data_IF_075153530535
#
_entry.id   IF_075153530535
#
_cell.length_a   1.000
_cell.length_b   1.000
_cell.length_c   1.000
_cell.angle_alpha   90.00
_cell.angle_beta   90.00
_cell.angle_gamma   90.00
#
_symmetry.space_group_name_H-M   'P 1'
#
loop_
_entity.id
_entity.type
_entity.pdbx_description
1 polymer ?
#
# COMPACT_ATOMS: atom_id res chain seq x y z
N UNK A 1 -29.88 -5.64 7.31
CA UNK A 1 -28.78 -6.22 5.67
C UNK A 1 -28.02 -7.00 6.00
N UNK A 2 -26.79 -5.84 6.26
CA UNK A 2 -25.59 -6.13 6.74
C UNK A 2 -25.53 -7.35 7.65
N UNK A 3 -26.20 -7.35 9.04
CA UNK A 3 -26.67 -7.92 9.96
C UNK A 3 -26.80 -9.50 9.23
N UNK A 4 -28.26 -9.57 8.62
CA UNK A 4 -28.08 -10.99 7.97
C UNK A 4 -27.69 -11.65 6.94
N UNK A 5 -26.46 -10.93 6.29
CA UNK A 5 -25.62 -11.83 5.30
C UNK A 5 -24.21 -12.23 6.26
N UNK A 6 -24.14 -11.26 7.27
CA UNK A 6 -22.68 -12.31 7.77
C UNK A 6 -23.47 -13.49 8.68
N UNK A 7 -25.04 -13.17 9.17
CA UNK A 7 -25.51 -14.49 9.68
C UNK A 7 -25.65 -15.75 8.99
N UNK A 8 -26.08 -15.45 7.47
CA UNK A 8 -26.54 -16.32 6.46
C UNK A 8 -25.28 -16.77 5.82
N UNK A 9 -23.66 -16.32 5.94
CA UNK A 9 -22.57 -17.11 5.83
C UNK A 9 -22.19 -17.86 6.93
N UNK A 10 -22.30 -17.24 8.51
CA UNK A 10 -21.84 -17.99 8.78
C UNK A 10 -22.68 -19.59 9.29
N UNK A 11 -23.62 -18.99 8.90
CA UNK A 11 -25.02 -20.73 8.74
C UNK A 11 -24.75 -21.50 7.77
N UNK A 12 -23.98 -20.92 6.42
CA UNK A 12 -23.66 -21.77 5.32
C UNK A 12 -22.30 -22.43 6.06
N UNK A 13 -21.47 -21.77 6.25
CA UNK A 13 -20.24 -22.49 7.14
C UNK A 13 -20.13 -23.30 8.28
N UNK A 14 -21.28 -22.90 8.61
CA UNK A 14 -21.89 -23.89 9.44
C UNK A 14 -22.43 -25.44 9.01
N UNK A 15 -23.68 -25.11 8.59
CA UNK A 15 -23.92 -26.58 7.40
C UNK A 15 -23.03 -27.00 6.91
N UNK A 16 -22.06 -26.44 5.87
CA UNK A 16 -21.00 -27.11 5.71
C UNK A 16 -19.53 -27.69 6.72
N UNK A 17 -19.51 -27.43 7.24
CA UNK A 17 -18.83 -28.23 8.60
C UNK A 17 -19.93 -29.40 9.29
N UNK A 18 -21.05 -29.11 10.05
CA UNK A 18 -21.68 -29.94 9.75
C UNK A 18 -21.77 -31.25 9.45
N UNK A 19 -21.87 -30.96 7.87
CA UNK A 19 -22.25 -32.10 7.06
C UNK A 19 -21.06 -32.83 6.68
N UNK A 20 -19.66 -32.38 6.58
CA UNK A 20 -17.90 -32.46 6.38
C UNK A 20 -18.05 -33.40 7.86
N UNK A 21 -18.05 -33.28 8.99
CA UNK A 21 -17.96 -34.12 10.94
C UNK A 21 -18.88 -35.05 10.42
N UNK A 22 -19.75 -34.76 9.94
CA UNK A 22 -21.16 -35.92 9.88
C UNK A 22 -20.27 -37.37 8.89
N UNK A 23 -19.69 -36.82 7.79
CA UNK A 23 -19.21 -37.71 6.80
C UNK A 23 -18.25 -38.06 7.52
N UNK A 24 -17.46 -37.55 8.22
CA UNK A 24 -15.95 -38.43 8.52
C UNK A 24 -16.17 -39.04 10.22
N UNK A 25 -17.45 -38.56 10.87
CA UNK A 25 -17.40 -39.77 11.50
C UNK A 25 -18.32 -40.79 11.56
N UNK A 26 -18.74 -40.89 9.81
CA UNK A 26 -18.81 -42.26 9.40
C UNK A 26 -17.38 -42.99 8.55
N UNK A 27 -16.51 -41.86 8.77
CA UNK A 27 -15.77 -42.98 7.47
C UNK A 27 -14.55 -43.59 9.23
N UNK A 28 -14.28 -42.19 10.30
CA UNK A 28 -13.22 -42.52 11.50
C UNK A 28 -14.03 -44.05 11.85
N UNK A 29 -13.20 -45.05 12.26
CA UNK A 29 -13.33 -46.04 12.51
C UNK A 29 -13.84 -47.63 11.68
N UNK A 30 -13.97 -46.83 10.29
CA UNK A 30 -13.90 -48.11 9.36
C UNK A 30 -12.38 -48.41 8.98
N UNK A 31 -11.90 -49.53 8.82
CA UNK A 31 -10.95 -50.32 8.57
C UNK A 31 -9.96 -48.99 7.17
N UNK A 32 -10.76 -48.08 6.22
CA UNK A 32 -9.92 -47.58 5.65
C UNK A 32 -9.66 -45.88 5.73
N UNK A 33 -9.65 -45.37 7.25
CA UNK A 33 -9.77 -44.48 8.12
C UNK A 33 -8.47 -44.07 8.83
N UNK A 34 -7.83 -43.01 7.73
CA UNK A 34 -6.39 -42.70 8.39
C UNK A 34 -6.21 -42.05 9.41
N UNK A 35 -4.83 -41.73 10.38
CA UNK A 35 -4.56 -40.84 11.22
C UNK A 35 -5.12 -39.42 11.23
N UNK A 36 -4.87 -39.03 9.74
CA UNK A 36 -5.27 -37.69 8.93
C UNK A 36 -6.57 -37.10 9.33
N UNK A 37 -7.55 -38.29 8.92
CA UNK A 37 -9.38 -38.56 9.29
C UNK A 37 -9.95 -37.68 10.22
N UNK A 38 -8.79 -38.60 11.48
CA UNK A 38 -9.27 -38.82 13.00
C UNK A 38 -8.70 -37.18 13.18
N UNK A 39 -7.29 -36.71 12.69
CA UNK A 39 -6.92 -34.95 13.45
C UNK A 39 -7.77 -34.24 11.88
N UNK A 40 -8.75 -34.30 11.48
CA UNK A 40 -9.10 -33.28 10.64
C UNK A 40 -10.50 -33.30 11.19
N UNK A 41 -11.14 -34.59 11.73
CA UNK A 41 -12.36 -34.18 12.44
C UNK A 41 -12.27 -33.59 13.85
N UNK A 42 -10.72 -33.76 14.43
CA UNK A 42 -10.50 -32.96 15.57
C UNK A 42 -10.90 -31.93 15.69
N UNK A 43 -10.47 -31.20 14.10
CA UNK A 43 -9.87 -29.46 14.11
C UNK A 43 -11.30 -29.55 13.45
N UNK A 44 -12.13 -29.80 12.84
CA UNK A 44 -13.62 -29.58 12.56
C UNK A 44 -14.33 -29.49 13.74
N UNK A 45 -14.59 -30.38 14.74
CA UNK A 45 -14.71 -29.93 15.95
C UNK A 45 -14.76 -28.98 16.64
N UNK A 46 -13.26 -28.84 16.97
CA UNK A 46 -12.95 -27.60 17.27
C UNK A 46 -13.36 -26.12 16.95
N UNK A 47 -13.47 -26.01 15.22
CA UNK A 47 -14.02 -25.31 14.51
C UNK A 47 -15.55 -24.78 14.93
N UNK A 48 -16.31 -25.91 15.31
CA UNK A 48 -17.95 -25.76 15.40
C UNK A 48 -18.17 -25.04 16.35
N UNK A 49 -17.06 -26.04 17.71
CA UNK A 49 -17.35 -25.53 18.80
C UNK A 49 -17.08 -23.96 18.82
N UNK A 50 -16.12 -23.35 18.25
CA UNK A 50 -15.68 -21.56 18.02
C UNK A 50 -17.24 -20.75 17.44
N UNK A 51 -17.19 -21.19 16.17
CA UNK A 51 -18.47 -20.89 15.91
C UNK A 51 -20.00 -20.57 16.81
N UNK A 52 -19.93 -21.53 17.69
CA UNK A 52 -21.13 -21.93 18.25
C UNK A 52 -20.89 -20.79 19.66
N UNK A 53 -19.89 -20.69 20.06
CA UNK A 53 -19.25 -19.96 21.18
C UNK A 53 -19.25 -18.29 20.52
N UNK A 54 -19.17 -18.06 19.69
CA UNK A 54 -19.49 -16.88 18.66
C UNK A 54 -20.99 -16.26 18.65
N UNK A 55 -21.62 -17.27 18.03
CA UNK A 55 -23.26 -16.82 18.25
C UNK A 55 -23.84 -16.69 19.91
N UNK A 56 -23.26 -17.49 20.89
CA UNK A 56 -23.05 -17.00 21.99
C UNK A 56 -22.89 -16.17 22.76
N UNK A 57 -22.06 -15.26 22.05
CA UNK A 57 -21.37 -13.73 22.52
C UNK A 57 -21.75 -12.43 21.82
N UNK A 58 -23.08 -13.00 20.51
CA UNK A 58 -23.41 -11.84 19.97
C UNK A 58 -24.64 -11.25 20.89
N UNK A 59 -25.50 -12.16 21.95
CA UNK A 59 -26.34 -11.71 22.64
C UNK A 59 -26.28 -11.08 24.03
N UNK A 60 -25.17 -10.51 23.91
CA UNK A 60 -24.76 -9.62 24.97
C UNK A 60 -24.72 -7.92 24.40
N UNK A 61 -25.47 -7.17 24.70
CA UNK A 61 -25.00 -5.87 23.93
C UNK A 61 -24.25 -4.58 25.20
N UNK A 62 -22.75 -4.13 24.47
CA UNK A 62 -22.10 -3.09 24.42
C UNK A 62 -21.04 -3.14 25.06
N UNK A 63 -20.08 -3.47 24.52
CA UNK A 63 -18.61 -2.91 24.57
C UNK A 63 -17.70 -2.51 23.72
N UNK A 64 -17.70 -1.56 22.76
CA UNK A 64 -16.51 -1.43 22.57
C UNK A 64 -15.41 0.05 23.61
N UNK A 65 -14.63 -0.87 23.57
CA UNK A 65 -13.48 0.49 23.39
C UNK A 65 -12.28 -0.41 23.75
N UNK A 66 -11.08 -0.02 23.63
CA UNK A 66 -9.48 0.20 23.64
C UNK A 66 -9.00 -1.69 23.54
N UNK A 67 -8.36 -2.46 21.97
CA UNK A 67 -7.41 -3.13 22.50
C UNK A 67 -6.09 -2.12 22.73
N UNK A 68 -5.62 -2.85 23.56
CA UNK A 68 -4.38 -2.21 24.28
C UNK A 68 -3.43 -2.64 23.40
N UNK A 69 -2.82 -1.74 23.12
CA UNK A 69 -1.51 -1.20 22.56
C UNK A 69 -0.33 -2.12 23.51
N UNK A 70 -0.03 -2.93 23.66
CA UNK A 70 1.10 -3.79 24.25
C UNK A 70 1.86 -4.95 23.72
N UNK A 71 3.21 -5.12 23.23
CA UNK A 71 3.62 -5.92 22.58
C UNK A 71 3.85 -6.47 20.85
N UNK A 72 4.15 -5.40 20.18
CA UNK A 72 4.60 -5.55 18.94
C UNK A 72 6.07 -6.26 19.79
N UNK A 73 5.90 -7.61 19.31
CA UNK A 73 7.46 -8.15 18.97
C UNK A 73 8.48 -8.12 18.28
N UNK A 74 9.10 -7.05 18.49
CA UNK A 74 10.25 -6.91 17.52
C UNK A 74 11.08 -8.07 16.39
N UNK A 75 10.88 -8.08 15.45
CA UNK A 75 10.91 -9.18 14.38
C UNK A 75 12.86 -9.79 14.75
N UNK A 76 13.33 -10.74 15.00
CA UNK A 76 14.70 -11.00 15.29
C UNK A 76 15.38 -10.47 14.22
N UNK A 77 16.78 -9.82 14.59
CA UNK A 77 17.73 -9.61 14.49
C UNK A 77 18.00 -9.67 12.99
N UNK A 78 18.10 -11.43 12.72
CA UNK A 78 18.73 -12.18 12.04
C UNK A 78 17.21 -11.61 10.63
N UNK A 79 16.03 -11.56 11.26
CA UNK A 79 14.80 -11.56 10.41
C UNK A 79 15.00 -10.04 9.61
N UNK A 80 15.15 -8.96 10.32
CA UNK A 80 15.75 -7.63 9.82
C UNK A 80 16.74 -7.24 8.82
N UNK A 81 18.17 -8.32 9.22
CA UNK A 81 18.78 -8.49 8.51
C UNK A 81 18.63 -8.48 6.97
N UNK A 82 17.90 -10.03 6.48
CA UNK A 82 17.65 -10.97 6.32
C UNK A 82 16.63 -9.89 4.93
N UNK A 83 15.57 -9.37 5.87
CA UNK A 83 14.69 -8.05 4.75
C UNK A 83 15.59 -7.00 3.97
N UNK A 84 16.65 -6.75 4.78
CA UNK A 84 17.34 -5.81 3.87
C UNK A 84 18.28 -6.30 2.75
N UNK A 85 18.69 -7.46 2.86
CA UNK A 85 19.17 -8.21 2.07
C UNK A 85 18.59 -8.78 0.92
N UNK A 86 17.39 -9.49 1.35
CA UNK A 86 16.38 -9.25 0.22
C UNK A 86 15.71 -8.74 -0.17
N UNK A 87 16.26 -7.03 0.31
CA UNK A 87 15.56 -5.92 -0.84
C UNK A 87 16.87 -5.20 -1.32
N UNK A 88 18.07 -5.45 -0.73
CA UNK A 88 19.25 -5.16 -2.01
C UNK A 88 19.30 -5.85 -2.64
N UNK A 89 18.94 -7.03 -3.08
CA UNK A 89 19.01 -8.14 -4.33
C UNK A 89 18.61 -7.38 -5.24
N UNK A 90 19.40 -8.00 -6.78
CA UNK A 90 19.04 -6.97 -7.96
C UNK A 90 17.25 -6.94 -8.47
N UNK A 91 17.31 -6.19 -8.76
CA UNK A 91 15.58 -5.94 -9.07
C UNK A 91 15.18 -6.73 -10.43
N UNK A 92 13.74 -7.39 -10.16
CA UNK A 92 14.02 -8.10 -11.28
C UNK A 92 12.82 -7.81 -12.34
N UNK A 93 12.80 -7.31 -13.66
CA UNK A 93 11.71 -7.18 -14.50
C UNK A 93 11.41 -7.70 -15.82
N UNK A 94 11.55 -8.86 -15.66
CA UNK A 94 11.21 -9.95 -16.46
C UNK A 94 9.82 -9.40 -17.02
N UNK A 95 9.21 -9.49 -16.05
CA UNK A 95 7.40 -8.91 -16.90
C UNK A 95 7.19 -7.38 -17.39
N UNK A 96 8.22 -6.65 -17.57
CA UNK A 96 7.90 -4.87 -18.06
C UNK A 96 7.63 -4.34 -17.12
N UNK A 97 7.30 -4.26 -15.38
CA UNK A 97 6.72 -3.63 -14.78
C UNK A 97 6.83 -2.18 -14.39
N UNK A 98 8.00 -1.97 -14.68
CA UNK A 98 8.50 -0.82 -14.69
C UNK A 98 8.54 0.22 -16.01
N UNK A 99 8.40 -0.86 -17.17
CA UNK A 99 7.64 0.28 -18.30
C UNK A 99 6.41 0.31 -18.38
N UNK A 100 5.51 -1.07 -17.86
CA UNK A 100 4.25 -0.83 -17.62
C UNK A 100 3.16 0.67 -16.32
N UNK A 101 4.32 0.58 -15.68
CA UNK A 101 3.75 1.83 -14.64
C UNK A 101 4.40 3.06 -15.35
N UNK A 102 5.21 3.61 -15.75
CA UNK A 102 5.60 4.35 -16.70
C UNK A 102 4.77 4.68 -17.78
N UNK A 103 4.09 3.86 -18.61
CA UNK A 103 3.29 4.46 -19.33
C UNK A 103 2.12 4.65 -18.64
N UNK A 104 1.58 3.97 -17.55
CA UNK A 104 0.60 4.51 -16.72
C UNK A 104 0.75 6.11 -16.17
N UNK A 105 1.93 6.62 -15.86
CA UNK A 105 2.27 7.55 -15.49
C UNK A 105 2.35 8.74 -16.46
N UNK A 106 2.57 8.14 -17.60
CA UNK A 106 2.41 9.11 -19.17
C UNK A 106 0.76 9.01 -19.33
N UNK A 107 -0.13 8.23 -19.31
CA UNK A 107 -1.02 8.31 -19.04
C UNK A 107 -1.88 8.89 -18.13
N UNK A 108 -1.85 8.85 -16.98
CA UNK A 108 -2.38 9.86 -16.05
C UNK A 108 -2.13 11.50 -16.45
N UNK A 109 -0.49 11.68 -16.74
CA UNK A 109 0.27 12.93 -17.36
C UNK A 109 -1.16 13.61 -18.13
N UNK A 110 -1.73 12.59 -19.17
CA UNK A 110 -1.93 13.40 -20.43
C UNK A 110 -3.05 13.64 -19.94
N UNK A 111 -4.12 12.45 -19.42
CA UNK A 111 -5.58 13.11 -18.86
C UNK A 111 -5.67 14.30 -18.06
N UNK A 112 -4.52 14.02 -16.92
CA UNK A 112 -4.10 15.53 -16.29
C UNK A 112 -4.14 17.33 -17.02
N UNK A 113 -3.49 16.93 -18.10
CA UNK A 113 -3.38 18.00 -19.41
C UNK A 113 -4.75 17.52 -19.97
N UNK A 114 -5.68 17.17 -19.94
CA UNK A 114 -6.18 17.33 -21.18
C UNK A 114 -7.70 18.35 -20.82
N UNK A 115 -8.23 19.26 -21.71
CA UNK A 115 -8.92 20.31 -21.43
C UNK A 115 -10.85 19.53 -21.29
N UNK A 116 -10.96 18.43 -21.12
CA UNK A 116 -12.23 18.04 -21.49
C UNK A 116 -12.83 17.93 -19.84
N UNK A 117 -13.64 18.59 -19.57
CA UNK A 117 -14.03 19.03 -18.56
C UNK A 117 -15.12 17.59 -17.72
N UNK A 118 -15.79 16.95 -18.94
CA UNK A 118 -16.65 15.98 -18.31
C UNK A 118 -15.87 14.65 -17.59
N UNK A 119 -14.15 14.46 -17.93
CA UNK A 119 -13.25 13.66 -17.50
C UNK A 119 -12.20 14.11 -16.89
N UNK A 120 -12.14 15.32 -16.20
CA UNK A 120 -11.33 16.23 -15.86
C UNK A 120 -10.72 15.42 -14.31
N UNK A 121 -9.67 14.88 -14.15
CA UNK A 121 -9.21 13.99 -12.96
C UNK A 121 -8.92 15.25 -11.87
N UNK A 122 -8.96 14.94 -10.78
CA UNK A 122 -9.24 15.47 -9.58
C UNK A 122 -7.62 16.34 -9.29
N UNK A 123 -7.04 15.52 -8.93
CA UNK A 123 -5.81 15.23 -8.67
C UNK A 123 -4.61 14.54 -9.51
N UNK A 124 -3.18 14.99 -10.15
CA UNK A 124 -2.49 13.99 -10.42
C UNK A 124 -1.98 12.99 -10.15
N UNK A 125 -2.54 11.98 -9.38
CA UNK A 125 -1.66 10.78 -8.46
C UNK A 125 -2.76 8.97 -9.45
N UNK A 126 -1.83 8.27 -8.76
CA UNK A 126 -1.69 6.88 -9.03
C UNK A 126 -2.40 6.06 -7.81
N UNK A 127 -3.25 5.68 -7.23
CA UNK A 127 -3.23 4.59 -6.34
C UNK A 127 -2.69 3.31 -6.51
N UNK A 128 -1.29 2.88 -6.12
CA UNK A 128 -0.69 1.85 -6.47
C UNK A 128 -1.26 0.59 -5.25
N UNK A 129 -2.20 -0.29 -5.67
CA UNK A 129 -2.70 -1.41 -4.81
C UNK A 129 -2.47 -2.63 -5.27
N UNK A 130 -2.00 -3.31 -4.29
CA UNK A 130 -1.68 -4.57 -4.24
C UNK A 130 -1.25 -4.90 -2.75
N UNK A 131 -1.48 -6.09 -1.91
CA UNK A 131 -0.98 -6.90 -1.05
C UNK A 131 0.45 -6.63 -0.75
N UNK A 132 0.75 -6.92 0.64
CA UNK A 132 2.43 -6.62 1.20
C UNK A 132 3.53 -7.45 0.51
N UNK A 133 4.77 -7.12 0.11
CA UNK A 133 5.26 -8.72 -0.05
C UNK A 133 5.47 -8.82 -1.69
N UNK A 134 4.58 -7.93 -2.49
CA UNK A 134 4.46 -7.85 -3.95
C UNK A 134 5.46 -6.76 -4.69
N UNK A 135 6.18 -6.08 -3.64
CA UNK A 135 7.29 -5.66 -4.44
C UNK A 135 7.45 -4.05 -4.44
N UNK A 136 6.50 -3.38 -4.47
CA UNK A 136 5.77 -1.89 -4.25
C UNK A 136 6.91 -1.25 -4.54
N UNK A 137 7.58 -1.25 -3.46
CA UNK A 137 8.40 -0.25 -2.95
C UNK A 137 9.88 -0.58 -3.25
N UNK A 138 9.63 -1.56 -3.71
CA UNK A 138 10.94 -2.08 -5.10
C UNK A 138 11.27 -1.40 -6.41
N UNK A 139 9.84 -1.37 -6.41
CA UNK A 139 9.42 -0.89 -7.80
C UNK A 139 9.58 0.53 -8.02
N UNK A 140 9.35 1.51 -6.77
CA UNK A 140 9.36 2.85 -6.54
C UNK A 140 11.42 3.04 -6.42
N UNK A 141 12.26 1.90 -6.05
CA UNK A 141 13.66 1.71 -6.19
C UNK A 141 14.32 1.97 -7.48
N UNK A 142 13.72 0.96 -8.07
CA UNK A 142 14.28 0.70 -9.40
C UNK A 142 13.71 1.59 -10.54
N UNK A 143 12.58 2.44 -10.73
CA UNK A 143 12.00 3.41 -11.34
C UNK A 143 13.09 4.35 -12.07
N UNK A 144 14.20 5.14 -11.02
CA UNK A 144 14.90 5.70 -11.50
C UNK A 144 16.07 5.35 -12.47
N UNK A 145 16.13 3.95 -12.56
CA UNK A 145 16.69 3.22 -13.93
C UNK A 145 16.05 3.72 -15.37
N UNK A 146 14.80 4.28 -15.23
CA UNK A 146 13.99 5.07 -16.70
C UNK A 146 14.28 5.91 -16.79
N UNK A 147 15.08 6.72 -16.31
CA UNK A 147 15.04 8.60 -16.12
C UNK A 147 13.89 8.86 -15.61
N UNK A 148 13.75 8.82 -14.73
CA UNK A 148 12.56 8.91 -13.60
C UNK A 148 13.02 9.76 -11.97
N UNK A 149 13.32 10.76 -11.61
CA UNK A 149 13.34 11.71 -10.87
C UNK A 149 12.14 11.40 -9.32
N UNK A 150 13.06 10.36 -9.05
CA UNK A 150 11.51 9.59 -7.83
C UNK A 150 11.59 10.54 -6.70
N UNK A 151 10.53 11.23 -5.89
CA UNK A 151 10.50 12.00 -4.57
C UNK A 151 9.72 10.92 -3.89
N UNK A 152 10.71 10.28 -2.90
CA UNK A 152 10.46 8.92 -2.13
C UNK A 152 10.40 8.90 -0.87
N UNK A 153 8.97 9.35 -0.46
CA UNK A 153 8.51 9.91 0.79
C UNK A 153 7.70 8.38 1.59
N UNK A 154 8.76 7.98 2.80
CA UNK A 154 8.10 6.67 3.10
C UNK A 154 7.39 7.03 4.60
N UNK A 155 5.94 7.08 5.05
CA UNK A 155 5.01 7.67 5.91
C UNK A 155 4.82 6.65 6.96
N UNK A 156 5.81 5.45 6.95
CA UNK A 156 5.69 4.37 7.97
C UNK A 156 5.60 5.02 9.64
N UNK A 157 5.37 4.68 10.49
CA UNK A 157 5.27 4.67 11.83
C UNK A 157 7.16 4.58 12.19
N UNK A 158 7.67 4.95 12.92
CA UNK A 158 9.29 5.55 13.45
C UNK A 158 9.62 3.55 14.10
N UNK A 159 8.44 3.19 14.72
CA UNK A 159 8.98 2.24 15.24
C UNK A 159 8.52 0.90 14.95
N UNK A 160 8.26 0.80 13.28
CA UNK A 160 8.02 -0.49 12.60
C UNK A 160 9.13 -1.15 12.00
N UNK A 161 8.73 -2.38 11.64
CA UNK A 161 9.69 -3.21 11.21
C UNK A 161 9.87 -3.15 9.76
N UNK A 162 9.35 -2.46 9.10
CA UNK A 162 9.32 -2.18 7.80
C UNK A 162 10.37 -2.01 7.44
N UNK A 163 10.87 -2.11 5.64
CA UNK A 163 11.77 -1.18 5.35
C UNK A 163 11.88 -1.24 4.17
N UNK A 164 11.92 0.32 3.34
CA UNK A 164 12.81 1.01 4.44
C UNK A 164 12.30 1.94 5.42
N UNK A 165 13.14 2.34 6.43
CA UNK A 165 12.71 3.39 7.68
C UNK A 165 11.86 4.60 7.03
N UNK A 166 11.32 5.14 7.61
CA UNK A 166 10.47 6.18 7.81
C UNK A 166 11.31 7.23 8.13
N UNK A 167 11.73 8.70 7.89
CA UNK A 167 12.08 9.75 8.36
C UNK A 167 11.20 10.39 9.23
N UNK A 168 11.69 10.60 10.95
CA UNK A 168 10.37 10.79 11.59
C UNK A 168 10.16 12.39 11.44
N UNK A 169 11.23 13.06 11.68
CA UNK A 169 10.85 15.09 11.15
C UNK A 169 10.08 14.91 10.17
N UNK A 170 9.95 14.27 8.77
CA UNK A 170 9.09 14.04 7.75
C UNK A 170 8.26 13.68 7.78
N UNK A 171 7.45 12.49 8.12
CA UNK A 171 6.25 11.93 8.71
C UNK A 171 5.50 12.56 9.58
N UNK A 172 6.22 13.15 11.11
CA UNK A 172 5.69 14.06 11.71
C UNK A 172 5.09 15.42 10.89
N UNK A 173 5.97 16.11 10.18
CA UNK A 173 5.72 17.41 9.11
C UNK A 173 4.50 17.09 8.65
N UNK A 174 4.30 16.25 7.60
CA UNK A 174 3.08 15.81 7.18
C UNK A 174 2.00 14.89 7.57
N UNK A 175 2.25 14.68 8.50
CA UNK A 175 1.03 13.96 9.84
C UNK A 175 0.13 14.93 10.52
N UNK A 176 1.22 16.15 11.15
CA UNK A 176 0.37 16.93 11.81
C UNK A 176 -0.56 18.07 11.01
N UNK A 177 -1.29 18.41 11.70
CA UNK A 177 -2.62 19.22 10.79
C UNK A 177 -1.62 20.31 10.17
N UNK A 178 -1.49 19.74 9.09
CA UNK A 178 -1.16 20.50 7.86
C UNK A 178 -1.95 21.07 6.81
N UNK A 179 -1.63 22.68 6.37
CA UNK A 179 -2.40 23.62 5.57
C UNK A 179 -2.04 23.12 3.73
N UNK A 180 -3.23 23.39 3.15
CA UNK A 180 -2.60 23.03 2.04
C UNK A 180 -1.54 23.71 1.28
N UNK A 181 -1.29 24.81 1.79
CA UNK A 181 -0.01 26.00 1.36
C UNK A 181 0.80 25.41 2.05
N UNK A 182 1.06 24.88 2.98
CA UNK A 182 2.18 24.18 3.36
C UNK A 182 2.60 22.72 2.64
N UNK A 183 1.39 22.09 1.88
CA UNK A 183 1.91 21.06 1.38
C UNK A 183 2.15 21.61 0.40
N UNK A 184 2.02 22.37 -0.25
CA UNK A 184 2.19 23.27 -1.63
C UNK A 184 3.55 24.39 -1.54
N UNK A 185 3.94 24.99 -0.46
CA UNK A 185 5.33 24.94 0.18
C UNK A 185 5.98 23.83 -0.15
N UNK A 186 5.87 22.79 0.66
CA UNK A 186 6.59 21.82 0.59
C UNK A 186 6.81 21.20 -0.88
N UNK A 187 6.66 20.96 -1.58
CA UNK A 187 6.41 20.17 -3.28
C UNK A 187 7.10 21.33 -4.10
N UNK A 188 7.02 23.07 -3.96
CA UNK A 188 7.66 23.66 -4.44
C UNK A 188 9.49 23.72 -4.07
N UNK A 189 9.30 23.70 -2.47
CA UNK A 189 10.90 23.28 -2.07
C UNK A 189 11.61 22.14 -2.82
N UNK A 190 10.50 20.69 -2.74
CA UNK A 190 10.86 20.06 -3.24
C UNK A 190 11.51 19.98 -4.78
N UNK A 191 10.75 20.68 -5.20
CA UNK A 191 11.52 20.96 -7.11
C UNK A 191 12.63 21.69 -6.96
N UNK A 192 12.72 22.50 -6.28
CA UNK A 192 13.72 23.52 -6.03
C UNK A 192 14.94 22.92 -5.53
N UNK A 193 15.29 21.54 -4.85
CA UNK A 193 15.85 21.15 -4.18
C UNK A 193 16.12 20.32 -5.93
N UNK A 194 15.61 20.06 -6.23
CA UNK A 194 15.96 18.89 -7.49
C UNK A 194 16.35 19.58 -8.48
N UNK A 195 16.08 20.65 -9.19
CA UNK A 195 17.10 21.96 -9.63
C UNK A 195 18.01 22.24 -9.50
N UNK A 196 18.01 22.47 -7.99
CA UNK A 196 20.16 22.41 -7.77
C UNK A 196 20.61 21.67 -7.78
N UNK A 197 20.05 20.52 -7.25
CA UNK A 197 21.18 19.47 -7.72
C UNK A 197 21.67 19.30 -8.84
N UNK A 198 20.32 19.28 -9.87
CA UNK A 198 20.54 18.90 -11.26
C UNK A 198 21.66 19.79 -11.63
N UNK A 199 22.10 21.46 -11.27
CA UNK A 199 22.48 22.73 -11.94
C UNK A 199 24.12 22.20 -11.00
N UNK A 200 24.11 21.35 -10.12
CA UNK A 200 25.61 21.14 -9.53
C UNK A 200 25.88 19.63 -9.49
N UNK A 201 24.95 18.83 -10.55
CA UNK A 201 25.56 17.74 -10.35
C UNK A 201 26.70 17.25 -11.74
N UNK A 202 28.06 17.07 -11.08
CA UNK A 202 28.83 16.48 -11.96
C UNK A 202 29.22 15.24 -11.95
N UNK A 203 28.74 14.48 -11.23
CA UNK A 203 28.78 12.96 -11.48
C UNK A 203 28.85 12.04 -12.69
N UNK A 204 29.82 11.19 -12.81
CA UNK A 204 29.75 10.18 -14.20
C UNK A 204 28.59 8.87 -14.21
N UNK A 205 28.14 8.81 -12.54
CA UNK A 205 26.66 8.24 -12.49
C UNK A 205 25.60 8.53 -13.17
N UNK A 206 24.23 7.53 -13.40
CA UNK A 206 22.97 8.12 -13.52
C UNK A 206 22.55 9.05 -12.58
N UNK A 207 22.30 9.94 -13.11
CA UNK A 207 21.76 11.68 -12.37
C UNK A 207 20.14 10.83 -11.31
N UNK A 208 19.58 10.50 -11.79
CA UNK A 208 18.32 9.49 -11.29
C UNK A 208 18.76 9.02 -10.18
N UNK A 209 19.09 8.42 -10.47
CA UNK A 209 19.81 6.97 -9.50
C UNK A 209 21.04 7.70 -7.97
N UNK A 210 20.96 8.89 -8.33
CA UNK A 210 22.34 9.56 -7.39
C UNK A 210 21.36 10.79 -6.78
N UNK A 211 19.77 11.14 -7.46
CA UNK A 211 19.43 11.88 -7.17
C UNK A 211 18.33 11.12 -5.84
N UNK A 212 18.32 9.95 -6.02
CA UNK A 212 17.23 9.26 -5.30
C UNK A 212 17.88 8.56 -4.07
N UNK A 213 19.37 8.73 -4.23
CA UNK A 213 19.86 7.60 -2.95
C UNK A 213 20.10 8.96 -2.13
N UNK A 214 20.10 10.44 -2.35
CA UNK A 214 19.74 11.28 -1.47
C UNK A 214 19.06 11.72 -0.38
N UNK A 215 17.91 11.34 -0.78
CA UNK A 215 16.44 10.91 -0.33
C UNK A 215 16.45 9.82 1.09
N UNK A 216 17.50 8.93 0.64
CA UNK A 216 18.06 8.26 2.05
C UNK A 216 18.24 9.18 3.44
N UNK A 217 18.93 10.11 3.47
CA UNK A 217 19.67 10.62 4.29
C UNK A 217 18.32 11.81 5.24
N UNK A 218 18.49 11.58 6.44
CA UNK A 218 17.31 12.62 6.71
C UNK A 218 17.76 14.22 7.07
N UNK A 219 18.93 14.17 6.50
CA UNK A 219 18.86 16.45 6.73
C UNK A 219 19.04 16.59 5.08
N UNK A 220 18.47 15.87 3.89
CA UNK A 220 18.18 16.00 2.72
C UNK A 220 16.49 16.17 3.17
N UNK A 221 16.03 15.95 4.00
CA UNK A 221 14.48 15.90 3.88
C UNK A 221 13.94 17.14 5.02
N UNK A 222 14.98 17.64 6.04
CA UNK A 222 15.16 18.55 7.05
C UNK A 222 15.51 19.72 6.34
N UNK A 223 15.98 20.16 5.36
CA UNK A 223 16.58 21.01 4.53
C UNK A 223 15.38 21.57 3.89
N UNK A 224 14.56 20.41 3.03
CA UNK A 224 13.16 20.90 2.16
C UNK A 224 12.35 21.34 3.26
N UNK A 225 12.19 20.42 4.63
CA UNK A 225 10.80 21.08 5.46
C UNK A 225 11.52 22.80 5.96
N UNK A 226 12.49 23.10 6.26
CA UNK A 226 12.59 24.35 6.42
C UNK A 226 12.62 25.14 5.28
N UNK A 227 12.99 24.86 4.30
CA UNK A 227 12.88 25.92 3.01
C UNK A 227 11.04 25.77 2.58
N UNK A 228 10.23 24.94 3.13
CA UNK A 228 8.75 24.80 2.79
C UNK A 228 8.38 26.23 4.34
N UNK A 229 8.68 25.89 5.19
CA UNK A 229 8.18 26.32 6.27
C UNK A 229 8.74 28.28 6.05
N UNK A 230 9.95 27.92 5.74
CA UNK A 230 10.51 29.78 5.44
C UNK A 230 9.32 30.35 4.19
N UNK A 231 8.65 29.75 2.87
CA UNK A 231 8.01 29.87 2.23
C UNK A 231 7.09 30.54 2.53
N UNK A 232 6.22 29.26 3.21
CA UNK A 232 4.70 30.01 3.89
C UNK A 232 4.89 30.98 5.07
N UNK A 233 5.86 31.54 5.21
CA UNK A 233 6.27 32.32 6.23
C UNK A 233 6.19 33.98 5.32
N UNK A 234 7.10 33.69 4.80
CA UNK A 234 7.59 35.36 3.74
C UNK A 234 6.80 35.39 2.79
N UNK A 235 5.84 34.83 2.34
CA UNK A 235 4.69 34.68 0.72
C UNK A 235 3.32 33.90 1.45
N UNK A 236 2.71 34.66 2.51
CA UNK A 236 1.62 34.51 2.83
C UNK A 236 0.19 34.35 1.89
N UNK A 237 0.82 35.17 1.28
CA UNK A 237 -0.70 35.57 0.32
C UNK A 237 -0.34 34.60 -1.00
N UNK A 238 0.69 33.82 -1.48
CA UNK A 238 0.61 32.45 -2.17
C UNK A 238 0.30 31.19 -1.26
N UNK A 239 0.49 30.87 -0.16
CA UNK A 239 0.24 29.92 0.44
C UNK A 239 -0.71 29.96 1.52
N UNK A 240 -1.72 31.20 1.96
CA UNK A 240 -3.09 31.52 2.66
C UNK A 240 -4.28 31.68 1.45
N UNK A 241 -5.28 30.98 2.37
CA UNK A 241 -6.41 31.64 1.61
C UNK A 241 -6.96 31.75 2.84
N UNK A 242 -8.53 32.63 2.31
CA UNK A 242 -9.65 32.35 3.45
C UNK A 242 -10.87 31.77 3.23
N UNK A 243 -11.50 31.44 3.65
CA UNK A 243 -12.65 30.82 3.62
C UNK A 243 -13.91 31.32 2.28
N UNK A 244 -13.83 32.25 1.86
CA UNK A 244 -14.50 32.83 0.47
C UNK A 244 -13.93 32.37 -0.72
N UNK A 245 -14.99 31.82 -1.30
CA UNK A 245 -14.73 30.77 -3.07
C UNK A 245 -14.09 31.96 -3.67
N UNK A 246 -14.27 33.10 -3.82
CA UNK A 246 -13.47 33.74 -4.66
C UNK A 246 -11.99 33.95 -4.71
N UNK A 247 -11.65 34.42 -3.59
CA UNK A 247 -10.23 34.24 -2.81
C UNK A 247 -9.54 32.67 -2.99
N UNK A 248 -10.49 31.77 -2.59
CA UNK A 248 -10.00 30.03 -3.32
C UNK A 248 -9.20 29.81 -4.55
N UNK A 249 -10.35 30.58 -5.67
CA UNK A 249 -10.05 30.68 -6.78
C UNK A 249 -8.90 31.44 -7.56
N UNK A 250 -8.53 32.85 -6.82
CA UNK A 250 -7.51 33.38 -6.90
C UNK A 250 -6.15 32.54 -6.69
N UNK A 251 -6.51 31.87 -5.39
CA UNK A 251 -5.30 31.29 -4.69
C UNK A 251 -4.65 29.98 -5.75
N UNK A 252 -5.71 29.28 -6.15
CA UNK A 252 -5.68 28.15 -6.96
C UNK A 252 -4.68 28.46 -8.07
N UNK A 253 -4.99 29.96 -9.04
CA UNK A 253 -4.60 30.04 -10.25
C UNK A 253 -3.58 30.66 -9.69
N UNK A 254 -3.13 31.36 -8.47
CA UNK A 254 -1.95 32.15 -8.24
C UNK A 254 -0.90 30.97 -8.26
N UNK A 255 -1.29 30.07 -7.29
CA UNK A 255 -0.80 28.34 -7.23
C UNK A 255 0.19 27.77 -8.69
N UNK A 256 -0.79 27.61 -9.18
CA UNK A 256 -0.97 27.01 -10.61
C UNK A 256 0.08 27.83 -11.24
N UNK A 257 0.04 29.16 -11.14
CA UNK A 257 1.08 29.74 -11.87
C UNK A 257 2.60 29.40 -11.22
N UNK A 258 2.64 29.96 -10.33
CA UNK A 258 3.84 29.55 -9.47
C UNK A 258 4.12 28.40 -9.77
N UNK A 259 3.45 26.89 -9.79
CA UNK A 259 4.55 25.63 -10.31
C UNK A 259 4.84 25.62 -11.86
N UNK A 260 4.36 26.93 -12.65
CA UNK A 260 3.88 26.78 -13.89
C UNK A 260 5.35 27.53 -14.22
N UNK A 261 5.50 28.60 -13.40
CA UNK A 261 6.48 29.64 -13.80
C UNK A 261 8.27 28.36 -13.42
N UNK A 262 7.96 28.14 -12.13
CA UNK A 262 8.63 27.28 -11.23
C UNK A 262 9.36 26.01 -12.31
N UNK A 263 8.35 25.56 -13.10
CA UNK A 263 9.16 24.42 -13.80
C UNK A 263 9.55 25.07 -15.08
N UNK A 264 9.09 26.24 -15.76
CA UNK A 264 9.45 26.67 -17.02
C UNK A 264 10.49 27.12 -16.69
N UNK A 265 10.96 28.22 -15.42
CA UNK A 265 12.74 28.33 -15.12
C UNK A 265 13.60 27.90 -14.70
N UNK A 266 12.89 26.40 -14.41
CA UNK A 266 14.40 25.28 -14.19
C UNK A 266 14.51 24.70 -15.75
N UNK A 267 15.23 23.54 -15.51
CA UNK A 267 15.78 22.30 -16.17
C UNK A 267 14.37 21.20 -15.98
N UNK A 268 13.40 21.64 -15.78
CA UNK A 268 12.70 20.27 -15.16
C UNK A 268 11.36 20.13 -16.27
N UNK A 269 11.12 21.01 -16.62
CA UNK A 269 10.04 21.53 -17.71
C UNK A 269 9.91 20.19 -18.49
N UNK A 270 10.64 19.09 -18.85
CA UNK A 270 10.43 17.88 -19.87
C UNK A 270 10.94 16.61 -19.01
N UNK A 271 11.11 16.59 -17.49
CA UNK A 271 11.66 15.68 -16.77
C UNK A 271 10.65 14.72 -15.96
N UNK A 272 10.64 13.70 -16.15
CA UNK A 272 9.80 12.04 -15.97
C UNK A 272 10.32 12.63 -13.74
N UNK A 273 8.66 13.84 -13.00
CA UNK A 273 8.87 13.57 -12.04
C UNK A 273 8.15 13.01 -11.69
N UNK A 274 7.98 11.97 -10.36
CA UNK A 274 7.28 11.13 -9.83
C UNK A 274 7.33 11.19 -8.08
N UNK A 275 6.26 11.80 -7.56
CA UNK A 275 6.14 12.18 -5.88
C UNK A 275 5.75 10.81 -5.17
N UNK A 276 6.39 9.85 -4.59
CA UNK A 276 5.75 8.65 -4.24
C UNK A 276 5.75 9.13 -2.46
N UNK A 277 4.23 8.62 -2.14
CA UNK A 277 4.31 8.30 -0.87
C UNK A 277 3.65 7.22 -0.52
N UNK A 278 4.71 6.56 -0.02
CA UNK A 278 4.52 5.14 0.67
C UNK A 278 4.19 5.14 1.87
N UNK A 279 3.58 4.25 2.61
CA UNK A 279 2.28 3.79 3.71
C UNK A 279 1.36 5.03 3.69
N UNK A 280 0.81 5.24 2.92
CA UNK A 280 -0.12 7.10 2.52
C UNK A 280 -1.38 6.55 3.34
N UNK A 281 -1.41 5.83 4.00
CA UNK A 281 -2.92 5.51 5.53
C UNK A 281 -2.58 6.56 6.49
N UNK A 282 -1.61 6.77 6.87
CA UNK A 282 -0.73 7.48 8.24
C UNK A 282 -1.65 8.86 8.14
N UNK A 283 -1.75 9.31 6.22
CA UNK A 283 -2.61 10.54 6.25
C UNK A 283 -3.87 10.87 6.46
N UNK A 284 -4.55 9.76 6.18
CA UNK A 284 -6.21 9.72 6.99
C UNK A 284 -6.57 9.26 8.36
N UNK A 285 -5.31 9.07 9.18
CA UNK A 285 -6.22 8.74 10.68
C UNK A 285 -6.03 10.56 11.30
N UNK A 286 -6.96 11.05 10.68
CA UNK A 286 -7.18 12.57 11.60
C UNK A 286 -8.61 12.48 11.95
N UNK A 287 -9.07 12.86 12.96
CA UNK A 287 -10.45 13.12 13.61
C UNK A 287 -11.17 13.68 12.76
N UNK A 288 -11.28 14.78 11.98
CA UNK A 288 -11.90 15.06 11.00
C UNK A 288 -11.55 14.40 9.90
N UNK A 289 -12.72 13.55 9.56
CA UNK A 289 -12.53 13.11 7.88
C UNK A 289 -12.67 13.82 6.70
N UNK A 290 -13.28 15.20 7.00
CA UNK A 290 -13.29 16.22 5.98
C UNK A 290 -12.22 16.96 5.55
N UNK A 291 -11.20 17.22 6.53
CA UNK A 291 -9.89 17.51 6.05
C UNK A 291 -8.39 17.01 7.13
N UNK A 292 -8.74 15.67 6.29
CA UNK A 292 -7.39 14.74 6.73
C UNK A 292 -6.43 15.41 5.74
N UNK A 293 -5.32 14.80 6.35
CA UNK A 293 -3.86 15.59 6.24
C UNK A 293 -3.92 14.75 4.27
N UNK A 294 -4.59 13.58 4.15
CA UNK A 294 -4.75 13.07 2.72
C UNK A 294 -5.51 14.04 1.94
N UNK A 295 -6.09 14.47 1.99
CA UNK A 295 -7.77 15.43 1.67
C UNK A 295 -6.74 17.00 1.06
N UNK A 296 -5.88 17.34 1.96
CA UNK A 296 -5.13 18.73 2.10
C UNK A 296 -4.08 18.20 0.78
N UNK A 297 -3.07 17.12 0.98
CA UNK A 297 -2.24 17.00 0.04
C UNK A 297 -2.70 17.01 -1.61
N UNK A 298 -3.87 16.49 -1.66
CA UNK A 298 -4.72 15.68 -2.43
C UNK A 298 -5.20 17.48 -3.20
N UNK A 299 -5.80 18.31 -2.78
CA UNK A 299 -5.65 19.43 -2.62
C UNK A 299 -4.39 20.60 -2.89
N UNK A 300 -2.86 20.47 -2.39
CA UNK A 300 -2.24 20.88 -3.05
C UNK A 300 -1.48 20.69 -4.66
N UNK A 301 -1.47 19.33 -4.40
CA UNK A 301 -1.54 18.23 -5.78
C UNK A 301 -2.38 18.68 -6.86
N UNK A 302 -3.39 18.91 -6.64
CA UNK A 302 -4.31 19.73 -7.84
C UNK A 302 -3.80 21.09 -8.37
N UNK A 303 -2.43 21.92 -7.82
CA UNK A 303 -2.12 22.86 -8.49
C UNK A 303 -1.13 22.64 -9.09
N UNK A 304 -0.53 21.13 -9.14
CA UNK A 304 0.22 21.23 -10.62
C UNK A 304 0.02 21.31 -11.62
N UNK A 305 0.88 21.90 -12.60
CA UNK A 305 0.82 22.70 -13.77
C UNK A 305 -0.09 21.82 -15.32
N UNK A 306 -1.47 22.29 -15.54
CA UNK A 306 -2.05 21.42 -16.57
C UNK A 306 -1.54 21.86 -17.77
N UNK A 307 -0.18 21.51 -18.35
CA UNK A 307 0.55 22.09 -19.72
C UNK A 307 0.25 21.01 -20.46
N UNK A 308 0.71 21.26 -21.63
CA UNK A 308 0.93 19.70 -22.52
C UNK A 308 2.40 20.33 -23.50
N UNK A 309 2.99 21.33 -22.86
CA UNK A 309 4.13 21.56 -23.68
C UNK A 309 5.29 21.15 -21.99
N UNK A 310 4.97 20.83 -21.12
CA UNK A 310 5.56 20.21 -20.25
C UNK A 310 4.98 18.88 -19.42
N UNK A 311 6.29 18.34 -19.02
CA UNK A 311 5.98 17.00 -17.99
C UNK A 311 5.34 17.52 -17.10
N UNK A 312 4.07 17.34 -16.28
CA UNK A 312 3.63 17.63 -15.14
C UNK A 312 4.12 16.59 -14.06
N UNK A 313 4.65 17.07 -12.62
CA UNK A 313 4.41 15.95 -12.49
C UNK A 313 3.76 15.06 -11.70
N UNK A 314 3.68 13.87 -11.59
CA UNK A 314 2.79 12.72 -10.92
C UNK A 314 2.86 12.04 -9.56
N UNK A 315 2.15 12.49 -8.73
CA UNK A 315 2.00 11.33 -7.66
C UNK A 315 1.72 9.53 -7.30
N UNK A 316 2.36 8.97 -6.55
CA UNK A 316 1.76 7.75 -6.80
C UNK A 316 1.45 7.63 -4.95
N UNK A 317 0.78 7.03 -4.68
CA UNK A 317 -0.03 6.90 -3.47
C UNK A 317 0.04 5.05 -3.70
N UNK A 318 0.85 5.31 -2.46
CA UNK A 318 0.50 3.43 -2.03
C UNK A 318 0.69 3.00 -0.18
N UNK A 319 -0.25 2.08 -0.40
CA UNK A 319 -0.38 1.50 1.00
C UNK A 319 -1.01 0.20 1.00
N UNK A 320 -0.40 -0.69 1.99
CA UNK A 320 -0.24 -2.31 2.44
C UNK A 320 -1.61 -2.58 2.75
N UNK A 321 -2.55 -1.56 3.85
CA UNK A 321 -3.18 -1.75 4.63
C UNK A 321 -4.81 -1.01 4.59
N UNK A 322 -4.84 -0.32 3.67
CA UNK A 322 -5.97 0.64 3.34
C UNK A 322 -6.96 0.07 2.35
N UNK A 323 -7.86 0.31 3.00
CA UNK A 323 -9.13 -0.30 1.63
C UNK A 323 -8.98 0.49 1.04
N UNK A 324 -8.97 -0.07 -0.50
CA UNK A 324 -8.95 0.56 -2.14
C UNK A 324 -9.78 1.81 -1.82
N UNK A 325 -10.83 2.17 -1.10
CA UNK A 325 -11.82 3.05 -1.25
C UNK A 325 -11.36 4.34 -0.53
N UNK A 326 -10.48 4.34 0.12
CA UNK A 326 -9.85 5.03 1.01
C UNK A 326 -8.80 6.09 -0.07
N UNK A 327 -7.98 5.32 -0.93
CA UNK A 327 -7.16 5.98 -1.33
C UNK A 327 -7.40 6.32 -3.02
N UNK A 328 -8.77 5.82 -3.26
CA UNK A 328 -9.18 5.85 -4.51
C UNK A 328 -10.72 5.78 -4.55
N UNK A 329 -11.25 7.16 -3.65
CA UNK A 329 -12.61 7.21 -3.73
C UNK A 329 -13.82 7.52 -4.67
N UNK A 330 -15.11 6.70 -4.49
CA UNK A 330 -15.57 6.88 -5.83
C UNK A 330 -16.53 8.76 -5.93
N UNK A 331 -16.50 9.45 -6.57
CA UNK A 331 -16.46 10.60 -7.18
C UNK A 331 -17.94 11.37 -6.04
N UNK A 332 -18.53 10.61 -6.15
CA UNK A 332 -19.80 11.21 -4.68
C UNK A 332 -19.32 11.05 -3.54
N UNK A 333 -18.42 10.29 -3.31
CA UNK A 333 -17.75 10.10 -1.63
C UNK A 333 -17.02 10.91 -1.42
N UNK A 334 -15.71 11.70 -2.21
CA UNK A 334 -14.22 12.23 -2.48
C UNK A 334 -15.05 13.62 -2.45
N UNK A 335 -14.51 13.48 -0.69
CA UNK A 335 -14.83 14.59 0.53
C UNK A 335 -13.79 15.56 -0.29
N UNK A 336 -12.70 15.95 -1.05
CA UNK A 336 -11.61 16.61 -1.68
C UNK A 336 -11.97 17.35 -3.12
N UNK A 337 -13.56 16.54 -3.49
CA UNK A 337 -13.91 17.67 -4.89
C UNK A 337 -15.45 18.57 -4.05
N UNK A 338 -15.71 18.95 -2.92
CA UNK A 338 -16.67 19.72 -2.54
C UNK A 338 -16.32 21.21 -2.55
N UNK A 339 -14.74 21.47 -2.84
CA UNK A 339 -14.67 23.27 -2.99
C UNK A 339 -14.24 23.00 -4.74
N UNK A 340 -15.28 22.66 -5.42
CA UNK A 340 -14.85 22.38 -6.76
C UNK A 340 -16.48 22.12 -6.82
N UNK A 341 -17.24 23.33 -8.11
CA UNK A 341 -18.48 22.53 -8.65
C UNK A 341 -18.77 21.73 -9.43
N UNK A 342 -17.78 21.42 -9.97
CA UNK A 342 -18.48 20.22 -10.88
C UNK A 342 -17.40 18.75 -10.64
N UNK A 343 -18.03 17.44 -11.01
CA UNK A 343 -17.74 16.15 -10.63
C UNK A 343 -16.45 15.97 -11.54
N UNK A 344 -15.28 15.96 -10.57
CA UNK A 344 -14.14 15.38 -11.14
C UNK A 344 -13.58 13.72 -10.89
N UNK A 345 -12.44 12.92 -11.64
CA UNK A 345 -12.43 11.79 -11.55
C UNK A 345 -11.35 11.48 -10.55
N UNK A 346 -10.82 10.26 -10.44
CA UNK A 346 -9.53 9.65 -10.01
C UNK A 346 -9.24 9.03 -10.64
N UNK A 347 -7.95 8.97 -10.98
CA UNK A 347 -7.36 8.33 -12.00
C UNK A 347 -7.18 6.48 -11.31
N UNK A 348 -7.71 5.78 -12.05
CA UNK A 348 -7.83 3.89 -11.56
C UNK A 348 -6.37 3.71 -11.67
N UNK A 349 -6.28 2.61 -10.02
CA UNK A 349 -5.46 2.11 -9.54
C UNK A 349 -4.49 1.07 -10.41
N UNK A 350 -3.48 1.31 -10.05
CA UNK A 350 -2.22 -0.03 -10.55
C UNK A 350 -2.36 -1.14 -9.62
N UNK A 351 -1.81 -2.65 -10.82
CA UNK A 351 -1.96 -3.68 -9.77
C UNK A 351 -0.64 -3.99 -9.83
N UNK A 352 -0.05 -4.40 -8.99
CA UNK A 352 1.14 -5.36 -9.24
C UNK A 352 1.36 -6.73 -9.28
N UNK A 353 0.49 -7.52 -10.30
CA UNK A 353 0.22 -8.64 -10.88
C UNK A 353 1.45 -9.05 -11.24
N UNK A 354 2.21 -8.65 -12.57
CA UNK A 354 2.99 -8.83 -12.84
C UNK A 354 4.83 -9.32 -12.42
N UNK A 355 4.50 -9.16 -10.88
CA UNK A 355 5.17 -9.48 -10.02
C UNK A 355 5.51 -11.06 -9.57
N UNK A 356 4.18 -11.61 -9.62
CA UNK A 356 3.62 -13.27 -9.23
C UNK A 356 4.81 -14.04 -9.95
N UNK A 357 5.93 -14.63 -9.24
CA UNK A 357 6.43 -15.86 -10.07
C UNK A 357 7.60 -15.34 -10.37
N UNK A 358 8.24 -14.31 -10.17
CA UNK A 358 8.90 -13.58 -11.01
C UNK A 358 10.79 -14.69 -10.79
N UNK A 359 10.53 -15.10 -9.74
CA UNK A 359 12.06 -16.01 -9.74
C UNK A 359 11.36 -17.47 -9.75
N UNK A 360 10.75 -17.56 -10.57
CA UNK A 360 10.70 -19.10 -11.91
C UNK A 360 11.35 -19.29 -13.08
N UNK A 361 12.28 -20.07 -12.33
CA UNK A 361 13.16 -20.40 -13.76
C UNK A 361 12.37 -21.05 -14.73
N UNK A 362 12.46 -21.06 -16.41
CA UNK A 362 11.96 -21.92 -17.41
C UNK A 362 11.93 -22.91 -16.88
N UNK A 363 13.07 -23.77 -15.98
CA UNK A 363 13.20 -25.02 -16.53
C UNK A 363 12.62 -25.12 -14.66
N UNK A 364 11.38 -25.16 -14.74
CA UNK A 364 10.70 -25.57 -12.88
C UNK A 364 11.24 -26.86 -12.59
N UNK A 365 10.57 -27.24 -11.18
CA UNK A 365 11.39 -28.32 -10.63
C UNK A 365 10.96 -29.57 -11.28
N UNK A 366 12.05 -29.83 -11.46
CA UNK A 366 11.90 -31.39 -12.47
C UNK A 366 11.78 -32.79 -11.87
N UNK A 367 11.78 -32.71 -10.37
CA UNK A 367 10.78 -33.98 -9.30
C UNK A 367 10.72 -33.30 -8.62
N UNK A 368 9.80 -34.45 -7.52
CA UNK A 368 8.79 -34.14 -6.60
C UNK A 368 9.72 -33.69 -5.08
N UNK A 369 10.93 -34.08 -4.92
CA UNK A 369 11.77 -33.35 -4.04
C UNK A 369 11.89 -32.23 -4.48
N UNK A 370 12.24 -31.94 -5.42
CA UNK A 370 11.98 -29.97 -5.27
C UNK A 370 11.10 -29.52 -5.43
N UNK A 371 9.98 -29.80 -5.40
CA UNK A 371 8.73 -29.32 -5.51
C UNK A 371 8.42 -28.93 -4.04
N UNK A 372 8.82 -30.08 -2.94
CA UNK A 372 8.96 -29.79 -1.59
C UNK A 372 9.89 -28.79 -1.05
N UNK A 373 11.18 -28.70 -1.86
CA UNK A 373 11.88 -27.80 -1.19
C UNK A 373 12.08 -26.31 -0.93
N UNK A 374 11.93 -26.00 -0.04
CA UNK A 374 11.71 -24.36 0.23
C UNK A 374 12.48 -23.39 -0.56
N UNK A 375 13.45 -23.99 -1.16
CA UNK A 375 14.40 -22.81 -1.90
C UNK A 375 13.98 -22.70 -3.45
N UNK A 376 12.87 -23.89 -3.56
CA UNK A 376 12.25 -23.75 -4.97
C UNK A 376 10.75 -23.01 -4.85
N UNK A 377 10.11 -23.90 -3.77
CA UNK A 377 8.58 -23.12 -3.43
C UNK A 377 8.35 -22.13 -2.82
N UNK A 378 9.55 -21.36 -2.48
CA UNK A 378 9.84 -19.69 -2.41
C UNK A 378 9.92 -19.12 -3.58
N UNK A 379 10.12 -19.24 -4.57
CA UNK A 379 10.30 -18.71 -5.73
C UNK A 379 8.63 -18.57 -6.76
N UNK A 380 7.96 -19.13 -6.13
CA UNK A 380 6.59 -18.72 -6.43
C UNK A 380 5.70 -17.65 -5.50
N UNK A 381 4.67 -17.21 -6.44
CA UNK A 381 4.06 -16.95 -5.80
C UNK A 381 4.84 -14.82 -5.55
N UNK A 382 4.67 -14.48 -3.85
CA UNK A 382 5.38 -13.38 -3.86
C UNK A 382 6.68 -12.85 -4.12
N UNK A 383 7.05 -12.38 -4.48
CA UNK A 383 8.43 -12.32 -5.16
C UNK A 383 9.72 -11.67 -3.74
N UNK A 384 8.79 -11.07 -2.62
CA UNK A 384 9.87 -11.46 -1.43
C UNK A 384 10.24 -12.28 -1.13
N UNK A 385 9.00 -13.59 -0.85
CA UNK A 385 9.78 -15.14 -0.66
C UNK A 385 11.12 -15.74 -1.22
N UNK A 386 11.06 -15.12 -2.70
CA UNK A 386 12.14 -15.86 -3.70
C UNK A 386 13.24 -15.08 -3.59
N UNK A 387 13.18 -13.88 -3.01
CA UNK A 387 14.11 -12.30 -2.82
C UNK A 387 14.93 -13.51 -1.19
N UNK A 388 13.57 -13.43 -0.14
CA UNK A 388 14.48 -14.28 0.98
C UNK A 388 15.41 -15.12 0.37
N UNK A 389 14.58 -16.09 0.08
CA UNK A 389 14.94 -17.96 0.01
C UNK A 389 16.30 -17.49 -0.63
N UNK A 390 16.85 -16.86 -1.74
CA UNK A 390 18.06 -16.81 -2.45
C UNK A 390 19.13 -15.74 -1.97
N UNK A 391 18.89 -14.94 -0.81
CA UNK A 391 20.05 -13.91 -0.62
C UNK A 391 19.95 -14.26 0.98
N UNK A 392 19.29 -15.11 1.70
CA UNK A 392 20.28 -15.92 3.08
C UNK A 392 21.56 -16.36 2.46
N UNK A 393 22.44 -15.65 3.61
CA UNK A 393 23.86 -15.93 3.66
C UNK A 393 23.93 -17.43 3.97
N UNK A 394 24.44 -18.34 3.37
CA UNK A 394 24.89 -19.82 3.44
C UNK A 394 25.04 -19.98 4.85
N UNK A 395 23.98 -20.58 5.67
CA UNK A 395 24.15 -21.35 7.05
C UNK A 395 23.06 -20.28 8.01
N UNK A 396 23.24 -19.40 8.38
CA UNK A 396 23.05 -18.32 8.98
C UNK A 396 20.94 -18.32 9.37
N UNK A 397 19.89 -19.03 7.73
CA UNK A 397 18.80 -18.69 8.16
C UNK A 397 18.10 -20.06 7.71
N UNK A 398 17.24 -20.90 8.70
CA UNK A 398 16.26 -21.72 9.02
C UNK A 398 14.91 -21.30 7.80
N UNK A 399 14.57 -22.00 7.87
CA UNK A 399 12.71 -22.58 6.95
C UNK A 399 12.12 -21.77 7.94
N UNK A 400 12.14 -22.25 9.53
CA UNK A 400 11.42 -21.70 10.74
C UNK A 400 11.12 -20.26 11.05
N UNK A 401 12.26 -19.74 10.58
CA UNK A 401 12.23 -17.95 10.60
C UNK A 401 11.25 -17.46 9.37
N UNK A 402 11.57 -17.92 8.25
CA UNK A 402 10.53 -18.20 6.88
C UNK A 402 9.28 -18.35 7.46
N UNK A 403 8.91 -19.27 8.10
CA UNK A 403 7.29 -19.58 8.51
C UNK A 403 6.80 -18.91 9.63
N UNK A 404 8.01 -18.28 10.43
CA UNK A 404 7.02 -17.04 11.10
C UNK A 404 7.15 -15.67 10.73
N UNK A 405 7.83 -15.64 9.92
CA UNK A 405 7.32 -14.19 9.22
C UNK A 405 5.84 -14.17 8.07
N UNK A 406 5.78 -15.58 7.82
CA UNK A 406 4.98 -15.97 6.84
C UNK A 406 3.21 -15.45 8.21
N UNK A 407 3.47 -16.38 8.88
CA UNK A 407 2.25 -16.33 9.93
C UNK A 407 1.80 -15.12 10.61
N UNK A 408 3.49 -14.26 11.57
CA UNK A 408 3.39 -12.68 11.51
C UNK A 408 1.79 -12.15 10.48
N UNK A 409 2.86 -12.00 9.22
CA UNK A 409 1.88 -11.73 7.88
C UNK A 409 0.56 -11.84 7.67
N UNK A 410 0.47 -13.40 7.66
CA UNK A 410 -1.18 -13.93 7.53
C UNK A 410 -1.69 -13.33 8.46
N UNK A 411 -1.42 -12.67 10.07
CA UNK A 411 -1.78 -13.00 10.96
C UNK A 411 -2.33 -11.39 11.20
N UNK A 412 -1.96 -10.77 10.32
CA UNK A 412 -2.51 -9.38 10.19
C UNK A 412 -1.09 -8.54 11.16
N UNK A 413 0.23 -9.01 12.00
CA UNK A 413 0.64 -8.77 12.08
C UNK A 413 1.26 -9.02 13.86
N UNK A 414 -0.11 -10.27 14.34
CA UNK A 414 0.33 -10.72 15.62
C UNK A 414 0.79 -12.10 15.12
N UNK A 415 1.67 -12.16 16.84
CA UNK A 415 2.41 -13.53 16.51
C UNK A 415 1.87 -14.61 17.86
N UNK A 416 1.02 -13.94 18.30
CA UNK A 416 0.26 -14.34 19.76
C UNK A 416 -0.87 -15.15 19.04
N UNK A 417 -0.45 -17.06 19.57
CA UNK A 417 -1.63 -17.74 19.38
C UNK A 417 -2.93 -17.47 20.13
N UNK A 418 -2.36 -16.76 21.52
CA UNK A 418 -3.86 -16.78 22.30
C UNK A 418 -4.61 -15.51 21.96
N UNK A 419 -4.10 -14.57 21.22
CA UNK A 419 -5.03 -13.96 20.30
C UNK A 419 -5.83 -14.38 19.15
N UNK A 420 -5.74 -15.19 18.89
CA UNK A 420 -6.53 -16.25 18.26
C UNK A 420 -7.91 -15.76 18.59
N UNK A 421 -8.00 -16.65 19.78
CA UNK A 421 -8.92 -17.29 20.18
C UNK A 421 -9.73 -16.28 20.96
N UNK A 422 -9.94 -14.98 20.72
CA UNK A 422 -10.77 -13.62 20.75
C UNK A 422 -10.96 -12.48 20.17
N UNK A 423 -11.16 -13.10 18.36
CA UNK A 423 -12.13 -12.46 17.36
C UNK A 423 -11.40 -12.65 16.40
N UNK A 424 -10.06 -12.47 15.63
CA UNK A 424 -9.01 -12.98 14.76
C UNK A 424 -9.32 -14.16 13.92
N UNK A 425 -9.54 -15.13 14.29
CA UNK A 425 -9.42 -16.71 13.81
C UNK A 425 -10.37 -16.78 12.31
N UNK A 426 -11.36 -15.97 12.65
CA UNK A 426 -11.89 -16.61 11.06
C UNK A 426 -11.55 -15.99 9.91
N UNK A 427 -11.28 -14.62 10.17
CA UNK A 427 -10.28 -14.16 8.64
C UNK A 427 -9.08 -14.49 8.77
N UNK A 428 -8.21 -14.25 9.62
CA UNK A 428 -7.09 -15.55 9.19
C UNK A 428 -7.24 -16.55 8.50
N UNK A 429 -8.33 -17.61 9.20
CA UNK A 429 -8.85 -18.84 8.63
C UNK A 429 -8.93 -18.75 7.35
N UNK A 430 -9.67 -17.99 6.63
CA UNK A 430 -10.20 -17.63 5.77
C UNK A 430 -9.30 -17.35 4.63
N UNK A 431 -8.22 -16.51 5.12
CA UNK A 431 -6.65 -16.04 4.38
C UNK A 431 -6.45 -17.73 4.37
N UNK A 432 -5.84 -18.36 4.83
CA UNK A 432 -5.31 -19.53 4.62
C UNK A 432 -6.11 -20.84 3.67
N UNK A 433 -6.98 -20.46 4.21
CA UNK A 433 -8.15 -21.82 3.21
C UNK A 433 -8.42 -21.02 2.22
N UNK A 434 -8.36 -19.87 1.84
CA UNK A 434 -8.98 -18.75 0.46
C UNK A 434 -8.34 -19.68 -0.42
N UNK A 435 -6.84 -19.59 -0.16
CA UNK A 435 -5.47 -19.77 -0.75
C UNK A 435 -5.43 -21.40 -1.51
N UNK A 436 -6.40 -22.07 -0.25
CA UNK A 436 -5.82 -23.71 -0.47
C UNK A 436 -7.25 -24.34 -1.46
N UNK A 437 -8.36 -23.43 -1.07
CA UNK A 437 -9.76 -23.92 -2.06
C UNK A 437 -10.24 -22.82 -2.47
N UNK A 438 -8.98 -22.12 -3.16
CA UNK A 438 -10.21 -21.46 -4.30
C UNK A 438 -10.80 -20.01 -3.99
N UNK A 439 -11.11 -19.92 -2.88
CA UNK A 439 -12.71 -19.53 -2.18
C UNK A 439 -12.64 -17.52 -3.25
N UNK A 440 -13.35 -17.66 -3.61
CA UNK A 440 -13.41 -16.45 -4.75
C UNK A 440 -14.56 -15.48 -3.17
N UNK A 441 -14.31 -14.19 -3.21
CA UNK A 441 -14.84 -13.26 -2.83
C UNK A 441 -15.55 -12.55 -2.96
N UNK A 442 -16.62 -12.21 -3.00
CA UNK A 442 -17.46 -10.74 -3.41
C UNK A 442 -16.85 -9.73 -2.70
N UNK A 443 -16.71 -8.66 -3.97
CA UNK A 443 -15.39 -7.69 -3.90
C UNK A 443 -16.17 -6.58 -2.57
N UNK A 444 -17.74 -6.64 -2.51
CA UNK A 444 -18.02 -5.67 -1.95
C UNK A 444 -18.15 -5.84 -0.62
N UNK A 445 -17.53 -6.71 0.06
CA UNK A 445 -17.47 -7.21 1.44
C UNK A 445 -16.64 -6.48 2.04
N UNK A 446 -16.61 -6.21 3.98
CA UNK A 446 -15.31 -5.39 4.13
C UNK A 446 -14.44 -6.51 4.38
N UNK A 447 -15.26 -7.60 4.45
CA UNK A 447 -13.48 -9.11 4.69
C UNK A 447 -12.56 -9.52 3.22
N UNK A 448 -13.42 -8.76 1.85
CA UNK A 448 -12.46 -8.84 1.08
C UNK A 448 -11.57 -7.94 1.12
N UNK A 449 -11.58 -6.95 2.06
CA UNK A 449 -10.79 -5.83 1.95
C UNK A 449 -9.47 -6.01 2.98
N UNK A 450 -10.19 -6.21 4.31
CA UNK A 450 -9.47 -6.78 5.54
C UNK A 450 -8.69 -7.94 4.89
N UNK A 451 -8.79 -9.24 3.86
CA UNK A 451 -8.21 -9.90 3.59
C UNK A 451 -6.97 -9.49 2.89
N UNK A 452 -7.15 -8.67 2.09
CA UNK A 452 -5.85 -7.46 1.45
C UNK A 452 -4.92 -7.04 2.18
N UNK A 453 -5.56 -6.53 2.89
CA UNK A 453 -4.76 -5.55 3.98
C UNK A 453 -4.02 -6.05 4.75
N UNK A 454 -4.48 -7.18 5.62
CA UNK A 454 -3.85 -7.55 6.63
C UNK A 454 -3.21 -8.97 6.46
N UNK A 455 -4.08 -9.34 5.54
CA UNK A 455 -4.13 -11.18 5.68
C UNK A 455 -3.41 -11.54 4.24
N UNK A 456 -2.61 -10.80 3.48
CA UNK A 456 -1.77 -10.86 2.51
C UNK A 456 -2.35 -11.81 1.52
N UNK A 457 -3.87 -11.22 1.32
CA UNK A 457 -4.68 -12.05 -0.17
C UNK A 457 -3.85 -11.10 -1.77
N UNK A 458 -3.83 -11.92 -2.42
CA UNK A 458 -3.65 -11.34 -4.07
C UNK A 458 -4.73 -10.34 -3.90
N UNK A 459 -4.63 -8.88 -4.41
CA UNK A 459 -5.89 -8.41 -5.29
C UNK A 459 -5.74 -8.64 -6.65
N UNK A 460 -6.90 -9.80 -7.68
CA UNK A 460 -6.89 -9.07 -8.54
C UNK A 460 -7.43 -8.51 -9.68
N UNK A 461 -8.24 -7.73 -9.09
CA UNK A 461 -9.55 -6.93 -9.48
C UNK A 461 -10.38 -6.34 -8.57
N UNK A 462 -10.36 -4.59 -8.86
CA UNK A 462 -11.61 -3.85 -8.33
C UNK A 462 -12.73 -3.51 -9.34
N UNK A 463 -13.65 -3.72 -8.38
CA UNK A 463 -15.56 -3.24 -9.44
C UNK A 463 -14.96 -1.80 -9.55
N UNK A 464 -15.79 -1.47 -11.14
CA UNK A 464 -15.61 -0.23 -11.42
C UNK A 464 -16.43 0.92 -10.64
N UNK A 465 -17.05 0.48 -10.06
CA UNK A 465 -18.24 1.11 -8.19
C UNK A 465 -17.29 1.14 -7.62
N UNK A 466 -16.13 0.67 -7.32
CA UNK A 466 -15.24 0.86 -5.97
C UNK A 466 -16.15 0.70 -4.76
N UNK A 467 -17.05 -0.12 -4.87
CA UNK A 467 -17.85 -0.09 -3.77
C UNK A 467 -17.36 -0.65 -2.92
N UNK A 468 -17.58 -0.96 -1.82
CA UNK A 468 -17.18 -1.35 -0.81
C UNK A 468 -17.70 -2.49 0.50
#
# INVERSE_FOLDING_TARGET
LVRMEVVEDLGKLRCSTEMEIKRLEQLVGTPQSTLADAQKLTKLRALLKSIHAFDSSQSGDGASSKIVSDSVVEPSPVLKSATISAFDAPYQNKQRVLENILEKIDHCRRRWCDADEDRRLYSPYIPIVQASMMGKTRMFFALPTLNVFVFYICLREADSSGYPQSIPSLMNALTNPSTEGFYSAFLLAALDALDNFKKNFRGSGSVHSEWFLLQLRPEFWNAILESAKSASVKEPFIFSHGAEEERYAQYSTNLNGVYFERLRATSLALENIVFVFDEARVLLESQDKKDCNFVVLRRALRHFPRNKEFRSPVSLMTDTVAKVSNLAPLQKTDLSSRATAMPQGIFPPFFLLANVDIWVEKDGPRTMANMVDPQYYCRYGRPHWGALARHFKKGKFEISHLMRLARFKILGGNDSFELLQAHQIPVAALAILGVRVCIDMVPQCQLSQDLVAQHMRVLYHISASRDA
#
